data_IF_254715638719
#
_entry.id   IF_254715638719
#
_cell.length_a   1.000
_cell.length_b   1.000
_cell.length_c   1.000
_cell.angle_alpha   90.00
_cell.angle_beta   90.00
_cell.angle_gamma   90.00
#
_symmetry.space_group_name_H-M   'P 1'
#
loop_
_entity.id
_entity.type
_entity.pdbx_description
1 polymer ?
#
# COMPACT_ATOMS: atom_id res chain seq x y z
N UNK A 1 35.36 -28.04 -54.32
CA UNK A 1 34.88 -28.92 -54.68
C UNK A 1 33.50 -28.79 -52.94
N UNK A 2 32.39 -29.26 -53.32
CA UNK A 2 31.67 -29.66 -54.74
C UNK A 2 30.38 -28.73 -54.07
N UNK A 3 29.29 -28.32 -55.34
CA UNK A 3 28.36 -27.42 -55.33
C UNK A 3 27.45 -28.70 -55.17
N UNK A 4 26.08 -28.65 -54.85
CA UNK A 4 24.97 -28.83 -55.38
C UNK A 4 24.00 -27.70 -55.40
N UNK A 5 23.28 -27.57 -56.36
CA UNK A 5 22.12 -26.90 -56.67
C UNK A 5 20.89 -27.52 -56.82
N UNK A 6 19.61 -27.19 -57.00
CA UNK A 6 18.50 -27.41 -57.75
C UNK A 6 17.31 -27.82 -56.98
N UNK A 7 15.94 -28.00 -57.05
CA UNK A 7 15.71 -26.24 -57.48
C UNK A 7 14.25 -26.37 -57.09
N UNK A 8 13.26 -25.17 -57.27
CA UNK A 8 11.98 -24.55 -56.99
C UNK A 8 11.23 -25.37 -57.42
N UNK A 9 9.74 -25.67 -56.86
CA UNK A 9 8.89 -24.73 -57.22
C UNK A 9 7.33 -25.05 -56.28
N UNK A 10 6.52 -24.04 -56.28
CA UNK A 10 5.49 -23.62 -56.43
C UNK A 10 4.26 -24.07 -55.18
N UNK A 11 3.13 -23.11 -54.96
CA UNK A 11 2.02 -22.98 -54.67
C UNK A 11 1.86 -23.10 -53.24
N UNK A 12 1.01 -21.88 -52.65
CA UNK A 12 -0.10 -21.23 -53.04
C UNK A 12 -1.01 -21.31 -51.75
N UNK A 13 -1.56 -20.56 -51.34
CA UNK A 13 -2.37 -20.43 -50.13
C UNK A 13 -2.47 -19.51 -49.13
N UNK A 14 -3.08 -18.09 -49.40
CA UNK A 14 -3.18 -17.17 -48.54
C UNK A 14 -4.77 -17.54 -48.39
N UNK A 15 -4.65 -17.74 -46.57
CA UNK A 15 -5.59 -18.06 -45.83
C UNK A 15 -5.92 -16.65 -44.75
N UNK A 16 -5.82 -15.50 -45.06
CA UNK A 16 -6.71 -14.67 -43.65
C UNK A 16 -7.56 -15.32 -43.35
N UNK A 17 -7.30 -15.27 -41.81
CA UNK A 17 -8.11 -15.97 -40.74
C UNK A 17 -8.34 -14.30 -40.09
N UNK A 18 -9.25 -14.06 -40.19
CA UNK A 18 -10.38 -13.01 -39.08
C UNK A 18 -10.00 -14.02 -37.86
N UNK A 19 -9.38 -12.86 -36.71
CA UNK A 19 -9.37 -13.38 -35.27
C UNK A 19 -10.66 -12.49 -34.90
N UNK A 20 -11.71 -12.72 -34.52
CA UNK A 20 -12.72 -12.35 -33.60
C UNK A 20 -12.24 -12.67 -32.04
N UNK A 21 -11.96 -11.29 -31.28
CA UNK A 21 -12.06 -11.70 -29.87
C UNK A 21 -13.50 -11.93 -29.33
N UNK A 22 -13.08 -13.41 -28.85
CA UNK A 22 -14.51 -13.63 -27.92
C UNK A 22 -14.00 -13.22 -26.42
N UNK A 23 -14.69 -12.13 -25.86
CA UNK A 23 -14.86 -11.89 -24.87
C UNK A 23 -15.71 -13.18 -24.00
N UNK A 24 -14.44 -13.86 -23.05
CA UNK A 24 -15.23 -14.86 -22.11
C UNK A 24 -15.88 -14.08 -20.63
N UNK A 25 -17.05 -13.84 -20.98
CA UNK A 25 -18.41 -13.57 -19.56
C UNK A 25 -18.02 -14.93 -18.84
N UNK A 26 -17.36 -15.16 -18.04
CA UNK A 26 -18.13 -16.17 -16.69
C UNK A 26 -19.18 -15.64 -15.97
N UNK A 27 -20.21 -15.98 -16.26
CA UNK A 27 -21.40 -15.61 -15.73
C UNK A 27 -21.90 -16.96 -14.63
N UNK A 28 -21.48 -17.37 -13.36
CA UNK A 28 -21.51 -17.94 -12.32
C UNK A 28 -23.39 -18.48 -12.06
N UNK A 29 -24.10 -19.02 -12.41
CA UNK A 29 -25.24 -19.82 -12.41
C UNK A 29 -25.35 -20.30 -10.43
N UNK A 30 -26.02 -19.77 -10.00
CA UNK A 30 -26.41 -19.88 -8.61
C UNK A 30 -27.90 -20.35 -8.76
N UNK A 31 -27.81 -22.15 -8.78
CA UNK A 31 -29.07 -22.57 -8.23
C UNK A 31 -29.98 -22.10 -6.94
N UNK A 32 -30.77 -21.48 -6.85
CA UNK A 32 -32.22 -21.16 -5.91
C UNK A 32 -32.37 -22.53 -5.29
N UNK A 33 -32.71 -22.18 -4.14
CA UNK A 33 -33.54 -22.86 -3.15
C UNK A 33 -34.40 -21.92 -2.61
N UNK A 34 -35.90 -21.97 -2.81
CA UNK A 34 -36.32 -20.54 -2.26
C UNK A 34 -36.58 -21.15 -0.37
N UNK A 35 -36.83 -19.87 0.35
CA UNK A 35 -37.52 -20.00 1.57
C UNK A 35 -37.69 -18.75 1.71
N UNK A 36 -38.86 -17.95 2.05
CA UNK A 36 -39.43 -16.73 2.20
C UNK A 36 -39.02 -15.70 3.15
N UNK A 37 -38.24 -14.53 2.65
CA UNK A 37 -38.25 -13.48 3.35
C UNK A 37 -38.69 -12.93 4.66
N UNK A 38 -38.41 -12.22 5.66
CA UNK A 38 -38.81 -11.26 6.45
C UNK A 38 -37.80 -9.45 5.69
N UNK A 39 -38.64 -8.72 5.66
CA UNK A 39 -38.41 -7.37 5.44
C UNK A 39 -37.26 -6.95 6.65
N UNK A 40 -36.23 -6.27 5.90
CA UNK A 40 -35.57 -5.44 6.82
C UNK A 40 -34.03 -6.03 6.86
N UNK A 41 -33.13 -5.42 6.11
CA UNK A 41 -31.66 -5.07 5.90
C UNK A 41 -30.77 -3.84 4.55
N UNK A 42 -30.77 -2.91 4.67
CA UNK A 42 -30.33 -2.43 3.25
C UNK A 42 -29.12 -3.31 3.34
N UNK A 43 -28.42 -3.64 2.14
CA UNK A 43 -27.24 -4.03 2.01
C UNK A 43 -26.82 -2.66 1.65
N UNK A 44 -25.67 -2.61 2.94
CA UNK A 44 -24.75 -1.43 2.10
C UNK A 44 -24.09 -2.70 1.18
N UNK A 45 -23.74 -1.95 -0.16
CA UNK A 45 -22.43 -2.30 -0.91
C UNK A 45 -21.23 -2.30 -0.04
N UNK A 46 -20.47 -3.29 -0.21
CA UNK A 46 -19.28 -3.23 0.60
C UNK A 46 -18.33 -1.50 0.18
N UNK A 47 -18.19 -0.75 0.55
CA UNK A 47 -17.19 0.52 0.02
C UNK A 47 -15.98 -0.33 -0.91
N UNK A 48 -15.47 -0.34 -2.02
CA UNK A 48 -14.25 -0.74 -2.58
C UNK A 48 -13.20 -0.53 -1.87
N UNK A 49 -12.62 -1.62 -1.68
CA UNK A 49 -11.26 -1.11 -1.08
C UNK A 49 -10.11 -0.30 -1.69
N UNK A 50 -9.22 0.60 -1.18
CA UNK A 50 -8.89 1.59 -1.88
C UNK A 50 -7.08 0.98 -1.82
N UNK A 51 -6.95 0.50 -2.71
CA UNK A 51 -5.38 -0.29 -2.52
C UNK A 51 -4.11 0.31 -3.58
N UNK A 52 -3.49 0.68 -2.43
CA UNK A 52 -2.21 1.27 -3.23
C UNK A 52 -0.84 0.80 -3.59
N UNK A 53 -0.36 0.06 -4.18
CA UNK A 53 0.25 -0.58 -5.14
C UNK A 53 1.41 -0.35 -6.05
N UNK A 54 2.40 -0.83 -7.03
CA UNK A 54 3.26 -0.47 -7.45
C UNK A 54 2.43 -0.05 -8.61
N UNK A 55 1.25 0.08 -8.90
CA UNK A 55 0.55 0.61 -10.48
C UNK A 55 0.31 1.88 -10.02
N UNK A 56 0.22 2.28 -8.70
CA UNK A 56 0.01 4.08 -7.86
C UNK A 56 1.38 4.69 -7.31
N UNK A 57 2.18 4.56 -8.42
CA UNK A 57 3.26 5.81 -8.42
C UNK A 57 3.87 6.42 -9.55
N UNK A 58 3.13 6.72 -10.51
CA UNK A 58 3.35 7.70 -11.15
C UNK A 58 2.37 8.71 -11.08
N UNK A 59 3.26 9.74 -10.42
CA UNK A 59 2.80 11.16 -10.15
C UNK A 59 2.91 12.12 -11.12
N UNK A 60 3.05 11.47 -12.65
CA UNK A 60 1.91 12.49 -13.74
C UNK A 60 1.02 12.15 -13.87
N UNK A 61 0.16 11.63 -13.29
CA UNK A 61 -1.22 10.85 -13.62
C UNK A 61 -2.21 11.82 -12.51
N UNK A 62 -1.18 12.42 -11.30
CA UNK A 62 -2.21 12.77 -10.47
C UNK A 62 -2.21 14.12 -10.92
N UNK A 63 -3.49 15.00 -11.09
CA UNK A 63 -3.59 16.04 -11.60
C UNK A 63 -3.19 17.28 -10.27
N UNK A 64 -3.07 18.38 -11.18
CA UNK A 64 -2.30 19.25 -9.90
C UNK A 64 -3.48 19.74 -8.97
N UNK A 65 -4.47 19.61 -9.10
CA UNK A 65 -5.71 20.45 -8.18
C UNK A 65 -5.89 19.28 -7.28
N UNK A 66 -5.34 17.90 -6.79
CA UNK A 66 -5.73 16.94 -6.21
C UNK A 66 -4.66 16.98 -5.32
N UNK A 67 -3.42 17.51 -5.67
CA UNK A 67 -2.15 17.72 -4.58
C UNK A 67 -2.52 19.10 -4.14
N UNK A 68 -3.27 20.11 -4.94
CA UNK A 68 -3.50 21.15 -4.02
C UNK A 68 -4.72 20.91 -2.79
N UNK A 69 -5.72 19.81 -3.22
CA UNK A 69 -6.58 19.15 -2.50
C UNK A 69 -5.81 19.09 -1.11
N UNK A 70 -5.21 18.32 -1.14
CA UNK A 70 -4.38 17.43 -0.10
C UNK A 70 -3.51 17.82 0.96
N UNK A 71 -2.81 18.72 0.33
CA UNK A 71 -2.44 19.94 0.84
C UNK A 71 -3.11 21.06 1.64
N UNK A 72 -3.98 21.26 1.32
CA UNK A 72 -5.28 21.58 2.20
C UNK A 72 -6.29 21.02 3.07
N UNK A 73 -6.41 19.96 2.60
CA UNK A 73 -7.50 19.19 3.64
C UNK A 73 -7.24 18.04 4.34
N UNK A 74 -5.76 17.82 4.08
CA UNK A 74 -5.05 16.21 4.79
C UNK A 74 -4.02 16.83 5.88
N UNK A 75 -4.31 16.40 6.90
CA UNK A 75 -3.36 16.22 8.11
C UNK A 75 -3.18 14.93 8.32
N UNK A 76 -1.82 14.54 8.49
CA UNK A 76 -1.19 12.97 8.87
C UNK A 76 -0.53 12.48 10.35
N UNK A 77 -1.08 11.41 10.77
CA UNK A 77 -0.22 11.18 12.10
C UNK A 77 0.47 9.77 11.42
N UNK A 78 2.25 9.92 11.49
CA UNK A 78 2.73 8.51 10.95
C UNK A 78 3.27 7.85 12.19
N UNK A 79 3.29 6.71 12.70
CA UNK A 79 4.39 6.10 13.65
C UNK A 79 5.11 4.62 12.93
N UNK A 80 5.99 4.97 13.03
CA UNK A 80 7.00 3.92 12.36
C UNK A 80 8.00 3.43 12.90
N UNK A 81 8.79 2.14 12.48
CA UNK A 81 10.03 1.61 13.32
C UNK A 81 11.15 2.47 11.82
N UNK A 82 12.21 1.63 12.11
CA UNK A 82 13.27 1.62 10.84
C UNK A 82 12.61 2.15 9.47
N UNK A 83 12.19 0.76 9.18
CA UNK A 83 11.96 0.78 7.44
C UNK A 83 10.64 1.93 7.45
N UNK A 84 9.53 2.60 8.16
CA UNK A 84 8.61 3.39 7.90
C UNK A 84 9.44 5.15 7.42
N UNK A 85 10.54 4.81 7.86
CA UNK A 85 12.11 6.30 7.61
C UNK A 85 11.79 5.98 5.90
N UNK A 86 11.23 5.18 5.23
CA UNK A 86 11.96 5.15 3.44
C UNK A 86 10.81 5.84 3.48
N UNK A 87 9.73 6.19 3.64
CA UNK A 87 8.41 6.84 3.34
C UNK A 87 8.92 8.22 3.82
N UNK A 88 9.42 9.01 4.52
CA UNK A 88 9.70 10.15 5.06
C UNK A 88 10.99 10.81 4.46
N UNK A 89 11.74 9.89 4.28
CA UNK A 89 12.86 10.57 3.02
C UNK A 89 12.55 10.45 1.77
N UNK A 90 11.09 9.53 1.22
CA UNK A 90 11.16 9.50 -0.31
C UNK A 90 10.34 11.00 0.23
N UNK A 91 9.39 11.38 0.81
CA UNK A 91 8.80 12.53 0.67
C UNK A 91 9.97 14.01 0.46
N UNK A 92 10.76 14.00 1.07
CA UNK A 92 11.86 15.11 1.71
C UNK A 92 12.26 14.64 -0.16
N UNK A 93 12.82 13.61 -0.53
CA UNK A 93 13.45 13.63 -2.06
C UNK A 93 12.74 14.35 -2.64
N UNK A 94 11.09 13.84 -3.30
CA UNK A 94 10.18 14.56 -3.92
C UNK A 94 10.19 15.93 -4.18
N UNK A 95 9.98 16.62 -3.08
CA UNK A 95 9.81 17.99 -2.62
C UNK A 95 10.89 18.39 -3.24
N UNK A 96 12.16 18.04 -2.60
CA UNK A 96 13.89 18.59 -3.21
C UNK A 96 13.56 18.87 -4.84
N UNK A 97 12.93 17.59 -5.23
CA UNK A 97 13.33 17.65 -6.74
C UNK A 97 11.92 18.26 -7.57
N UNK A 98 11.31 18.96 -6.92
CA UNK A 98 9.56 18.98 -7.21
C UNK A 98 8.84 20.18 -6.17
N UNK A 99 9.20 21.02 -5.66
CA UNK A 99 8.62 21.85 -4.68
C UNK A 99 6.97 21.52 -5.06
N UNK A 100 6.44 21.42 -6.00
CA UNK A 100 4.76 21.51 -5.91
C UNK A 100 4.21 20.44 -5.06
N UNK A 101 5.08 19.48 -4.65
CA UNK A 101 4.66 18.07 -3.65
C UNK A 101 5.53 18.36 -2.19
N UNK A 102 5.35 19.92 -1.58
CA UNK A 102 5.08 20.48 -0.52
C UNK A 102 4.94 19.44 0.44
N UNK A 103 5.86 19.80 1.50
CA UNK A 103 5.15 18.86 2.62
C UNK A 103 5.77 18.95 3.96
N UNK A 104 5.47 18.97 5.24
CA UNK A 104 6.04 19.52 6.40
C UNK A 104 6.01 18.03 7.36
N UNK A 105 7.24 17.30 7.68
CA UNK A 105 7.31 16.75 8.84
C UNK A 105 7.66 17.11 10.52
N UNK A 106 6.87 16.86 11.29
CA UNK A 106 7.13 17.31 12.94
C UNK A 106 7.21 16.32 13.86
N UNK A 107 8.67 16.33 14.19
CA UNK A 107 8.49 15.85 15.04
C UNK A 107 7.89 15.87 16.56
N UNK A 108 6.92 14.68 17.03
CA UNK A 108 6.01 14.40 17.95
C UNK A 108 5.30 15.79 18.07
N UNK A 109 4.57 16.08 16.67
CA UNK A 109 4.04 17.77 16.71
C UNK A 109 3.26 18.13 14.96
N UNK A 110 2.38 18.13 14.90
CA UNK A 110 1.52 18.72 13.42
C UNK A 110 2.02 20.05 13.39
N UNK A 111 3.07 20.41 12.42
CA UNK A 111 3.34 21.41 11.39
C UNK A 111 2.52 21.98 11.22
N UNK A 112 2.77 23.57 11.60
CA UNK A 112 1.81 24.53 11.13
C UNK A 112 2.07 25.14 10.20
N UNK A 113 2.81 24.93 9.07
CA UNK A 113 3.01 25.72 7.68
C UNK A 113 1.84 25.33 6.68
N UNK A 114 1.50 26.59 6.36
CA UNK A 114 -0.12 26.55 5.18
C UNK A 114 0.63 26.35 3.46
N UNK A 115 -0.16 25.34 2.94
CA UNK A 115 0.28 24.96 2.00
C UNK A 115 1.02 24.00 1.68
N UNK A 116 0.71 23.13 2.57
CA UNK A 116 2.11 21.53 2.51
C UNK A 116 1.18 20.41 3.50
N UNK A 117 1.18 19.58 2.57
CA UNK A 117 0.81 18.66 3.65
C UNK A 117 1.40 18.12 4.90
N UNK A 118 0.56 18.13 6.32
CA UNK A 118 1.61 18.27 7.25
C UNK A 118 1.21 16.77 7.92
N UNK A 119 2.71 16.45 8.62
CA UNK A 119 2.60 15.04 9.15
C UNK A 119 3.68 15.27 10.41
N UNK A 120 2.66 15.12 11.39
CA UNK A 120 2.99 14.18 12.77
C UNK A 120 3.51 13.09 12.62
N UNK A 121 5.01 13.32 12.85
CA UNK A 121 6.01 12.01 12.71
C UNK A 121 6.22 11.64 13.96
N UNK A 122 5.76 10.26 13.83
CA UNK A 122 5.75 9.62 15.87
C UNK A 122 4.29 9.78 16.61
N UNK A 123 4.59 9.53 17.46
CA UNK A 123 3.79 9.27 18.28
C UNK A 123 3.86 10.91 19.35
N UNK A 124 3.46 10.46 21.19
CA UNK A 124 3.54 11.52 22.02
C UNK A 124 4.89 12.27 22.09
N UNK A 125 5.92 11.27 21.83
CA UNK A 125 7.09 11.44 22.78
C UNK A 125 8.40 11.26 22.08
N UNK A 126 8.36 10.32 21.13
CA UNK A 126 9.20 9.66 20.07
C UNK A 126 8.97 9.56 18.63
N UNK A 127 9.95 9.31 18.31
CA UNK A 127 9.62 8.96 16.26
C UNK A 127 9.42 7.47 15.83
N UNK A 128 10.57 6.92 16.90
CA UNK A 128 10.39 5.67 16.53
C UNK A 128 9.62 4.92 17.47
N UNK A 129 8.73 4.09 16.65
CA UNK A 129 7.28 3.46 17.97
C UNK A 129 6.90 2.07 17.11
N UNK A 130 7.45 1.40 18.25
CA UNK A 130 7.15 -0.10 18.20
C UNK A 130 5.72 -0.49 18.46
N UNK A 131 5.24 -1.62 17.77
CA UNK A 131 3.84 -1.81 17.70
C UNK A 131 3.13 -1.96 19.39
N UNK A 132 3.80 -2.09 20.55
CA UNK A 132 3.39 -1.92 21.66
C UNK A 132 2.93 -0.32 22.02
N UNK A 133 3.75 0.50 21.10
CA UNK A 133 3.65 1.83 21.58
C UNK A 133 2.49 2.76 20.58
N UNK A 134 1.64 1.70 19.93
CA UNK A 134 0.88 2.23 18.48
C UNK A 134 -0.43 1.60 18.89
N UNK A 135 -0.71 0.12 18.58
CA UNK A 135 -1.59 -0.92 18.54
C UNK A 135 -1.63 -2.22 19.45
N UNK A 136 -0.59 -2.24 19.75
CA UNK A 136 -0.30 -3.75 20.26
C UNK A 136 -0.79 -3.55 21.64
N UNK A 137 -0.11 -2.95 22.45
CA UNK A 137 -0.99 -2.49 23.97
C UNK A 137 -1.58 -1.96 24.08
N UNK A 138 -2.56 -1.84 25.41
CA UNK A 138 -3.43 -0.96 26.13
C UNK A 138 -2.84 0.84 26.27
N UNK A 139 -1.74 0.80 26.73
CA UNK A 139 -1.26 2.06 26.55
C UNK A 139 -0.62 2.45 25.14
N UNK A 140 -0.67 1.86 24.33
CA UNK A 140 -0.31 2.46 23.04
C UNK A 140 -0.95 2.86 22.20
N UNK A 141 -2.48 2.39 22.36
CA UNK A 141 -3.67 2.38 21.77
C UNK A 141 -4.29 3.97 22.85
N UNK A 142 -3.76 4.11 23.93
CA UNK A 142 -4.51 5.10 24.58
C UNK A 142 -3.54 6.39 24.36
N UNK A 143 -1.73 6.29 23.83
CA UNK A 143 -1.42 6.97 23.22
C UNK A 143 -1.93 7.33 21.79
N UNK A 144 -2.30 6.70 21.13
CA UNK A 144 -2.69 6.80 20.23
C UNK A 144 -3.93 7.72 20.07
N UNK A 145 -4.86 7.76 20.80
CA UNK A 145 -6.55 7.95 21.29
C UNK A 145 -5.97 9.55 21.73
N UNK A 146 -5.19 9.39 22.58
CA UNK A 146 -4.69 10.76 23.20
C UNK A 146 -4.17 12.05 22.03
N UNK A 147 -3.66 11.26 21.30
CA UNK A 147 -2.74 12.20 19.93
C UNK A 147 -4.24 12.69 19.13
N UNK A 148 -4.75 12.03 19.02
CA UNK A 148 -5.70 12.25 17.76
C UNK A 148 -6.96 13.08 18.96
N UNK A 149 -7.41 12.93 20.12
CA UNK A 149 -8.19 13.68 20.63
C UNK A 149 -7.53 14.93 20.81
N UNK A 150 -6.50 15.22 21.19
CA UNK A 150 -5.89 16.41 21.22
C UNK A 150 -5.59 17.09 19.99
N UNK A 151 -5.76 16.67 19.07
CA UNK A 151 -5.24 16.99 17.92
C UNK A 151 -6.53 16.70 16.58
N UNK A 152 -7.44 17.13 16.73
CA UNK A 152 -8.81 17.37 16.17
C UNK A 152 -8.88 17.33 14.38
N UNK A 153 -7.67 18.33 13.84
CA UNK A 153 -7.62 18.56 12.61
C UNK A 153 -6.23 17.31 12.25
N UNK A 154 -5.98 16.52 12.97
CA UNK A 154 -5.14 14.95 12.00
C UNK A 154 -6.73 14.31 11.17
N UNK A 155 -6.33 14.23 10.07
CA UNK A 155 -7.28 13.05 9.46
C UNK A 155 -7.07 11.84 8.98
N UNK A 156 -6.28 11.26 8.94
CA UNK A 156 -5.12 10.04 8.58
C UNK A 156 -4.54 9.64 9.60
N UNK A 157 -4.16 8.37 9.88
CA UNK A 157 -3.62 7.80 10.80
C UNK A 157 -3.25 6.48 10.01
N UNK A 158 -1.64 6.16 10.23
CA UNK A 158 -0.89 5.07 9.54
C UNK A 158 0.49 4.49 10.10
N UNK A 159 0.62 3.49 10.42
CA UNK A 159 2.01 2.69 11.36
C UNK A 159 2.68 1.88 10.58
N UNK A 160 3.62 2.02 10.42
CA UNK A 160 4.61 1.18 9.58
C UNK A 160 5.48 -0.30 10.52
N UNK A 161 5.03 -1.27 9.91
CA UNK A 161 6.66 -2.34 10.45
C UNK A 161 7.74 -2.07 9.76
N UNK A 162 8.16 -2.36 10.49
CA UNK A 162 9.69 -3.40 10.32
C UNK A 162 9.87 -4.90 9.99
N UNK A 163 10.66 -5.37 10.56
CA UNK A 163 10.72 -6.94 10.46
C UNK A 163 9.85 -7.90 11.18
N UNK A 164 8.75 -7.45 11.69
CA UNK A 164 8.13 -8.04 12.83
C UNK A 164 6.97 -9.34 12.54
N UNK A 165 7.07 -8.95 10.72
CA UNK A 165 6.31 -9.71 10.21
C UNK A 165 7.17 -10.60 9.79
N UNK A 166 8.31 -11.30 9.87
CA UNK A 166 9.21 -11.79 9.80
C UNK A 166 9.04 -13.36 10.63
N UNK A 167 8.17 -13.05 11.99
CA UNK A 167 8.31 -13.85 13.30
C UNK A 167 7.08 -13.93 13.25
N UNK A 168 5.97 -12.97 13.42
CA UNK A 168 4.67 -12.54 14.15
C UNK A 168 4.27 -13.79 13.45
N UNK A 169 3.17 -14.17 14.26
CA UNK A 169 1.78 -15.59 13.79
C UNK A 169 0.88 -14.68 13.17
N UNK A 170 -0.25 -15.71 12.79
CA UNK A 170 -1.56 -15.15 12.27
C UNK A 170 -2.15 -14.35 13.16
N UNK A 171 -2.21 -14.42 14.93
CA UNK A 171 -3.09 -14.27 15.55
C UNK A 171 -2.46 -13.01 16.00
N UNK A 172 -1.02 -12.81 16.10
CA UNK A 172 -0.55 -11.05 15.82
C UNK A 172 -1.07 -10.60 15.26
N UNK A 173 -1.03 -10.61 13.63
CA UNK A 173 -1.33 -10.10 12.82
C UNK A 173 -2.85 -9.93 12.81
N UNK A 174 -3.84 -10.27 13.51
CA UNK A 174 -5.14 -10.49 13.76
C UNK A 174 -5.47 -9.50 14.85
N UNK A 175 -4.66 -9.58 15.48
CA UNK A 175 -4.28 -8.32 16.78
C UNK A 175 -4.52 -7.16 16.45
N UNK A 176 -2.94 -6.83 15.12
CA UNK A 176 -3.27 -5.29 14.58
C UNK A 176 -4.59 -4.86 13.96
N UNK A 177 -5.07 -5.94 12.95
CA UNK A 177 -6.44 -5.68 11.64
C UNK A 177 -7.43 -4.96 13.13
N UNK A 178 -7.76 -6.15 14.20
CA UNK A 178 -8.57 -5.66 15.61
C UNK A 178 -8.18 -4.24 15.58
N UNK A 179 -7.04 -4.14 16.58
CA UNK A 179 -6.59 -3.05 17.10
C UNK A 179 -7.36 -1.93 15.90
N UNK A 180 -6.06 -1.41 14.74
CA UNK A 180 -6.86 -0.68 13.96
C UNK A 180 -8.41 -0.45 13.35
N UNK A 181 -8.90 -1.42 13.63
CA UNK A 181 -10.27 -1.56 13.42
C UNK A 181 -10.94 -0.76 14.59
N UNK A 182 -10.97 -1.12 16.09
CA UNK A 182 -10.92 -0.35 16.83
C UNK A 182 -10.95 1.29 16.87
N UNK A 183 -9.51 1.76 16.52
CA UNK A 183 -9.43 2.94 16.65
C UNK A 183 -10.30 3.63 15.46
N UNK A 184 -10.39 2.83 14.03
CA UNK A 184 -11.24 3.53 13.29
C UNK A 184 -12.62 3.58 13.75
N UNK A 185 -13.42 2.53 14.33
CA UNK A 185 -14.66 2.85 15.28
C UNK A 185 -14.50 4.21 16.40
N UNK A 186 -13.87 4.11 16.81
CA UNK A 186 -13.33 5.19 17.77
C UNK A 186 -13.10 6.74 17.28
N UNK A 187 -12.71 6.53 15.99
CA UNK A 187 -12.34 7.75 15.44
C UNK A 187 -12.85 8.18 14.01
N UNK A 188 -14.57 8.18 13.87
CA UNK A 188 -14.83 8.37 12.86
C UNK A 188 -14.49 9.30 11.64
N UNK A 189 -14.23 10.77 12.50
CA UNK A 189 -13.17 11.66 11.47
C UNK A 189 -11.79 10.85 10.68
N UNK A 190 -11.38 9.98 11.69
CA UNK A 190 -9.72 9.97 11.07
C UNK A 190 -9.85 8.61 10.37
N UNK A 191 -9.33 8.82 9.06
CA UNK A 191 -8.83 7.63 8.41
C UNK A 191 -7.49 7.01 8.60
N UNK A 192 -8.19 5.89 9.03
CA UNK A 192 -7.20 4.51 9.10
C UNK A 192 -6.49 4.37 8.10
N UNK A 193 -5.25 3.96 7.74
CA UNK A 193 -4.63 3.46 6.46
C UNK A 193 -4.26 2.44 7.19
N UNK A 194 -3.97 1.31 6.85
CA UNK A 194 -3.64 -0.04 6.65
C UNK A 194 -2.36 -0.32 6.07
N UNK A 195 -1.56 -1.55 6.51
CA UNK A 195 -0.02 -1.50 5.62
C UNK A 195 0.37 -2.64 6.08
N UNK A 196 0.86 -3.38 5.02
CA UNK A 196 1.54 -4.72 4.63
C UNK A 196 3.03 -3.95 5.82
N UNK A 197 3.85 -5.00 5.63
CA UNK A 197 5.30 -4.95 5.96
C UNK A 197 6.11 -5.00 4.25
N UNK A 198 7.78 -4.63 4.85
CA UNK A 198 8.09 -4.73 3.81
C UNK A 198 8.69 -6.64 3.16
N UNK A 199 9.29 -6.01 2.09
CA UNK A 199 9.28 -7.50 1.06
C UNK A 199 10.90 -8.13 1.59
N UNK A 200 11.95 -7.34 2.05
CA UNK A 200 12.87 -7.95 2.26
C UNK A 200 13.87 -8.63 2.78
N UNK A 201 12.92 -9.68 3.41
CA UNK A 201 13.15 -10.63 4.02
C UNK A 201 13.04 -12.03 2.65
N UNK A 202 13.52 -12.87 3.17
CA UNK A 202 14.01 -14.24 2.13
C UNK A 202 14.04 -15.18 3.04
N UNK A 203 13.45 -16.58 2.44
CA UNK A 203 13.84 -18.04 3.02
C UNK A 203 12.09 -18.10 3.99
N UNK A 204 12.76 -18.74 5.46
CA UNK A 204 11.36 -19.00 6.38
C UNK A 204 10.54 -17.56 6.32
N UNK A 205 11.35 -16.81 6.70
CA UNK A 205 11.03 -15.21 7.61
C UNK A 205 10.51 -14.76 6.57
N UNK A 206 10.95 -14.35 5.19
CA UNK A 206 10.33 -14.08 3.91
C UNK A 206 8.99 -14.76 3.74
N UNK A 207 9.30 -16.05 3.66
CA UNK A 207 7.55 -16.81 3.76
C UNK A 207 7.00 -16.32 4.59
N UNK A 208 7.06 -16.60 5.83
CA UNK A 208 6.18 -15.73 6.82
C UNK A 208 5.33 -14.57 6.97
N UNK A 209 6.42 -13.96 6.29
CA UNK A 209 6.17 -12.52 6.10
C UNK A 209 4.94 -12.19 4.98
N UNK A 210 5.37 -12.85 3.97
CA UNK A 210 4.46 -13.12 2.91
C UNK A 210 2.63 -13.43 3.08
N UNK A 211 2.81 -14.42 4.01
CA UNK A 211 2.21 -15.16 4.44
C UNK A 211 1.31 -14.46 5.28
N UNK A 212 1.65 -13.11 5.78
CA UNK A 212 0.93 -11.94 7.09
C UNK A 212 0.47 -10.84 6.07
N UNK A 213 1.77 -10.58 5.17
CA UNK A 213 1.05 -9.44 4.41
C UNK A 213 -0.05 -10.10 3.43
N UNK A 214 -0.41 -10.91 2.65
CA UNK A 214 -1.67 -11.99 2.17
C UNK A 214 -2.95 -11.81 2.98
N UNK A 215 -2.76 -12.03 4.40
CA UNK A 215 -3.94 -11.85 5.63
C UNK A 215 -4.02 -10.39 6.03
N UNK A 216 -3.10 -9.22 5.55
CA UNK A 216 -3.89 -7.67 5.59
C UNK A 216 -4.15 -7.90 4.92
N UNK A 217 -4.14 -7.73 3.39
CA UNK A 217 -4.34 -7.76 1.93
C UNK A 217 -5.71 -8.28 1.77
N UNK A 218 -6.28 -9.42 2.63
CA UNK A 218 -6.96 -10.16 2.26
C UNK A 218 -8.20 -9.40 3.48
N UNK A 219 -8.01 -8.98 4.53
CA UNK A 219 -8.62 -8.12 5.22
C UNK A 219 -9.46 -6.87 4.96
N UNK A 220 -7.97 -5.89 4.01
CA UNK A 220 -8.38 -4.75 3.71
C UNK A 220 -9.58 -4.66 2.37
N UNK A 221 -9.26 -5.97 1.63
CA UNK A 221 -10.41 -6.26 0.73
C UNK A 221 -11.38 -6.36 0.67
N UNK A 222 -11.79 -7.65 1.97
CA UNK A 222 -13.16 -7.75 2.48
C UNK A 222 -13.77 -6.49 3.08
N UNK A 223 -13.14 -5.88 3.84
CA UNK A 223 -13.60 -4.99 4.56
C UNK A 223 -13.76 -3.31 4.01
N UNK A 224 -13.13 -2.79 2.33
CA UNK A 224 -13.26 -1.86 1.88
C UNK A 224 -12.46 -0.73 2.75
N UNK A 225 -10.98 -1.42 3.09
CA UNK A 225 -9.85 -0.34 4.04
C UNK A 225 -9.25 0.07 2.82
N UNK A 226 -8.62 1.11 3.81
CA UNK A 226 -7.27 1.63 2.92
C UNK A 226 -6.38 1.10 2.53
N UNK A 227 -5.46 0.79 1.86
CA UNK A 227 -4.46 -0.41 2.04
C UNK A 227 -2.91 0.17 1.01
N UNK A 228 -1.71 0.26 2.32
CA UNK A 228 -0.89 0.66 1.93
C UNK A 228 0.05 -0.08 1.43
N UNK A 229 0.58 -0.81 0.07
CA UNK A 229 0.96 -2.19 0.20
C UNK A 229 2.30 -1.95 -0.46
N UNK A 230 3.50 -1.78 1.06
CA UNK A 230 4.88 -1.44 1.07
C UNK A 230 5.38 -2.95 0.44
N UNK A 231 4.75 -3.93 0.55
CA UNK A 231 5.86 -5.00 0.17
C UNK A 231 5.46 -4.96 -1.40
N UNK A 232 4.14 -4.92 -1.86
CA UNK A 232 4.28 -4.98 -3.50
C UNK A 232 4.97 -3.35 -4.17
N UNK A 233 5.04 -2.66 -3.73
CA UNK A 233 6.40 -1.06 -3.85
C UNK A 233 7.23 -1.84 -4.28
N UNK A 234 7.62 -2.18 -2.45
CA UNK A 234 8.95 -3.34 -2.86
C UNK A 234 9.80 -4.26 -3.86
N UNK A 235 8.43 -4.78 -4.28
CA UNK A 235 8.71 -6.15 -4.99
C UNK A 235 8.81 -6.04 -6.49
N UNK A 236 8.75 -4.46 -7.19
CA UNK A 236 8.36 -4.48 -8.67
C UNK A 236 9.16 -3.41 -8.73
N UNK A 237 9.63 -3.53 -10.07
CA UNK A 237 10.33 -2.04 -10.79
C UNK A 237 10.77 -2.57 -12.45
N UNK A 238 9.98 -1.51 -12.93
CA UNK A 238 10.08 -1.15 -14.24
C UNK A 238 9.18 -2.75 -15.03
N UNK A 239 7.74 -2.71 -14.07
CA UNK A 239 7.17 -3.85 -14.76
C UNK A 239 7.55 -5.09 -14.41
N UNK A 240 8.72 -5.57 -13.29
CA UNK A 240 8.81 -6.66 -13.35
C UNK A 240 8.90 -6.96 -12.11
N UNK A 241 8.40 -8.20 -11.31
CA UNK A 241 8.58 -8.88 -10.09
C UNK A 241 9.82 -9.43 -9.27
N UNK A 242 10.12 -9.08 -8.77
CA UNK A 242 11.23 -10.16 -8.10
C UNK A 242 10.75 -10.53 -7.03
N UNK A 243 11.24 -12.18 -7.13
CA UNK A 243 10.49 -13.68 -6.54
C UNK A 243 11.37 -14.11 -5.68
N UNK A 244 11.25 -14.90 -4.86
CA UNK A 244 11.81 -16.02 -4.27
C UNK A 244 10.97 -17.39 -4.03
N UNK A 245 11.83 -18.56 -3.50
CA UNK A 245 11.10 -19.86 -3.31
C UNK A 245 11.40 -20.28 -2.12
N UNK A 246 10.42 -20.47 -1.28
CA UNK A 246 10.71 -21.48 0.16
C UNK A 246 9.61 -22.31 -0.12
N UNK A 247 10.49 -23.66 0.53
CA UNK A 247 9.56 -25.04 0.38
C UNK A 247 8.61 -25.42 -0.89
N UNK A 248 8.69 -24.51 -2.29
CA UNK A 248 8.26 -25.09 -3.33
C UNK A 248 6.68 -23.86 -3.61
N UNK A 249 7.19 -22.93 -2.41
CA UNK A 249 6.03 -21.58 -3.03
C UNK A 249 6.90 -20.51 -3.42
N UNK A 250 6.84 -19.80 -4.77
CA UNK A 250 7.00 -18.52 -5.28
C UNK A 250 6.65 -17.46 -4.46
N UNK A 251 7.22 -16.43 -3.87
CA UNK A 251 6.55 -15.61 -3.06
C UNK A 251 7.31 -14.11 -3.37
N UNK A 252 6.44 -12.67 -3.58
CA UNK A 252 7.44 -11.79 -4.00
C UNK A 252 8.28 -11.58 -3.11
N UNK A 253 9.47 -10.61 -2.96
CA UNK A 253 10.85 -9.96 -2.40
C UNK A 253 10.99 -8.75 -2.52
N UNK A 254 11.53 -8.18 -2.05
CA UNK A 254 12.46 -6.34 -2.35
C UNK A 254 13.36 -6.85 -4.06
N UNK A 255 12.92 -6.02 -4.78
CA UNK A 255 13.17 -6.24 -5.82
C UNK A 255 14.86 -5.99 -6.24
N UNK A 256 15.98 -6.45 -6.33
CA UNK A 256 17.28 -6.19 -6.70
C UNK A 256 18.09 -4.70 -6.33
N UNK A 257 17.21 -4.11 -7.82
CA UNK A 257 16.93 -2.64 -7.91
C UNK A 257 17.06 -1.84 -6.66
N UNK A 258 16.55 -2.00 -5.55
CA UNK A 258 16.12 -1.71 -4.58
C UNK A 258 16.82 -1.59 -2.94
N UNK A 259 17.83 -3.03 -3.63
CA UNK A 259 18.49 -3.23 -2.31
C UNK A 259 20.24 -2.50 -2.26
N UNK A 260 19.93 -1.69 -1.24
CA UNK A 260 20.89 -0.81 -0.63
C UNK A 260 21.06 -0.05 0.60
N UNK A 261 21.61 0.49 1.08
CA UNK A 261 21.82 1.20 2.61
C UNK A 261 21.81 2.66 2.62
N UNK A 262 21.06 3.65 1.57
CA UNK A 262 21.33 4.89 1.57
C UNK A 262 20.48 5.69 2.67
N UNK A 263 19.00 4.77 2.68
CA UNK A 263 18.56 5.31 3.84
C UNK A 263 17.49 4.11 4.39
N UNK A 264 17.56 3.77 5.82
CA UNK A 264 16.44 3.08 6.27
C UNK A 264 16.29 1.35 5.62
N UNK A 265 17.45 1.14 5.38
CA UNK A 265 17.85 -0.11 4.81
C UNK A 265 17.72 -0.10 3.37
N UNK A 266 17.24 0.85 2.56
CA UNK A 266 17.03 0.40 1.24
C UNK A 266 17.69 1.81 0.74
N UNK A 267 17.53 1.69 -0.82
CA UNK A 267 18.19 2.62 -1.93
C UNK A 267 16.98 4.20 -1.81
N UNK A 268 17.93 4.93 -2.30
CA UNK A 268 16.75 6.34 -2.44
C UNK A 268 15.76 6.33 -3.21
N UNK A 269 15.87 5.66 -4.64
CA UNK A 269 14.75 5.62 -5.54
C UNK A 269 13.76 4.85 -4.81
N UNK A 270 14.03 3.98 -4.07
CA UNK A 270 12.99 2.67 -3.39
C UNK A 270 12.01 4.08 -2.42
N UNK A 271 13.08 4.35 -1.58
CA UNK A 271 11.93 5.38 -0.72
C UNK A 271 11.27 6.70 -2.21
N UNK A 272 11.63 7.04 -2.97
CA UNK A 272 10.80 7.78 -3.97
C UNK A 272 9.48 7.43 -4.67
N UNK A 273 9.82 6.13 -4.99
CA UNK A 273 8.65 5.11 -5.00
C UNK A 273 7.60 4.88 -3.80
N UNK A 274 7.72 4.97 -2.51
CA UNK A 274 6.69 5.13 -1.62
C UNK A 274 6.63 6.55 -1.47
N UNK A 275 6.93 7.58 -1.41
CA UNK A 275 7.21 8.76 -1.72
C UNK A 275 5.70 9.26 -2.79
N UNK A 276 6.09 8.46 -3.73
CA UNK A 276 5.22 8.90 -4.90
C UNK A 276 3.67 7.94 -4.88
N UNK A 277 3.57 6.57 -4.15
CA UNK A 277 2.91 6.33 -3.77
C UNK A 277 1.98 6.54 -3.10
N UNK A 278 2.43 7.23 -1.71
CA UNK A 278 1.68 7.93 -0.26
C UNK A 278 1.07 9.16 -1.18
N UNK A 279 1.78 10.28 -2.24
CA UNK A 279 1.06 11.22 -2.75
C UNK A 279 -0.27 10.82 -3.54
N UNK A 280 -0.40 10.00 -4.58
CA UNK A 280 -1.30 8.89 -4.84
C UNK A 280 -2.36 8.58 -4.14
N UNK A 281 -2.07 8.14 -3.34
CA UNK A 281 -3.27 7.52 -2.12
C UNK A 281 -3.40 8.44 -1.30
N UNK A 282 -2.91 9.73 -1.34
CA UNK A 282 -3.78 11.06 -0.51
C UNK A 282 -4.36 11.82 -1.21
N UNK A 283 -4.40 12.05 -3.03
CA UNK A 283 -5.08 12.07 -3.98
C UNK A 283 -6.31 11.36 -4.12
N UNK A 284 -5.96 10.33 -3.78
CA UNK A 284 -7.64 9.12 -3.88
C UNK A 284 -8.26 9.66 -3.01
N UNK A 285 -7.90 9.49 -1.33
CA UNK A 285 -8.34 10.15 -0.47
C UNK A 285 -8.98 11.33 -0.27
N UNK A 286 -8.38 12.38 -1.03
CA UNK A 286 -8.73 13.69 -1.14
C UNK A 286 -10.43 13.62 -2.14
N UNK A 287 -10.09 12.68 -2.73
CA UNK A 287 -11.61 12.61 -3.98
C UNK A 287 -11.01 12.46 -5.13
N UNK A 288 -9.99 12.10 -6.16
CA UNK A 288 -9.23 12.07 -6.98
C UNK A 288 -10.03 10.75 -7.53
N UNK A 289 -10.71 10.34 -8.38
CA UNK A 289 -10.99 9.18 -8.51
C UNK A 289 -10.20 7.89 -9.22
N UNK A 290 -8.75 8.50 -9.72
CA UNK A 290 -7.91 7.64 -10.15
C UNK A 290 -7.35 6.82 -11.37
N UNK A 291 -8.23 7.76 -12.52
CA UNK A 291 -8.04 7.70 -14.07
C UNK A 291 -6.44 7.31 -14.55
#
# INVERSE_FOLDING_TARGET
MTEHRHDRNTNGGIAMRMSIPIALTAALVLSGCGKKDPAGAGTTVPAHSLIIDHACADLSQVPAQWIAAVKSGCRMHYAHTSHGGQLTVGLDRIETADTSYGQAQGYCSLPGQAGLIRIWDGQLHEDYITPDEYWESHAGMDSTRRLLQDNPAITHSMWSWCTQLDSYDSTQVQAYLDSISQLEGEFPSVRFIYMTGNAQATGSGGWNRHCRNQQIRRYCAAHGKVLYDFADLDAWYNGTQQTDTYNGNVFPIEHVQYNGNEAAHTTYQSCEVKGRAFWWMMARLAGWNGQ
#
